data_IF_528612071476
#
_entry.id   IF_528612071476
#
_cell.length_a   1.000
_cell.length_b   1.000
_cell.length_c   1.000
_cell.angle_alpha   90.00
_cell.angle_beta   90.00
_cell.angle_gamma   90.00
#
_symmetry.space_group_name_H-M   'P 1'
#
loop_
_entity.id
_entity.type
_entity.pdbx_description
1 polymer ?
#
# COMPACT_ATOMS: atom_id res chain seq x y z
N UNK A 1 -24.11 3.43 1.25
CA UNK A 1 -23.56 2.54 0.78
C UNK A 1 -21.89 2.54 0.48
N UNK A 2 -21.28 3.61 0.79
CA UNK A 2 -19.96 4.69 0.87
C UNK A 2 -19.08 3.25 0.34
N UNK A 3 -18.51 3.17 -0.80
CA UNK A 3 -17.69 2.43 -1.21
C UNK A 3 -16.16 3.10 -0.90
N UNK A 4 -15.64 2.41 0.53
CA UNK A 4 -14.46 2.96 0.91
C UNK A 4 -13.30 2.30 -0.05
N UNK A 5 -11.79 3.42 0.10
CA UNK A 5 -10.98 2.96 -1.33
C UNK A 5 -10.56 1.74 -0.84
N UNK A 6 -10.37 0.95 -1.53
CA UNK A 6 -10.02 -0.29 -1.51
C UNK A 6 -8.29 -0.40 -2.69
N UNK A 7 -7.40 -0.77 -1.99
CA UNK A 7 -6.24 -1.08 -3.27
C UNK A 7 -5.82 -2.36 -3.60
N UNK A 8 -5.68 -2.44 -5.00
CA UNK A 8 -5.87 -3.42 -6.26
C UNK A 8 -4.21 -4.07 -6.07
N UNK A 9 -4.09 -4.78 -6.57
CA UNK A 9 -2.69 -5.36 -7.40
C UNK A 9 -2.54 -4.77 -8.62
N UNK A 10 -1.22 -3.21 -9.28
CA UNK A 10 -1.41 -2.41 -10.31
C UNK A 10 -1.89 -1.04 -10.19
N UNK A 11 -2.78 -0.81 -8.56
CA UNK A 11 -2.52 0.54 -8.24
C UNK A 11 -1.27 0.86 -8.02
N UNK A 12 -1.34 2.63 -8.07
CA UNK A 12 -0.24 3.49 -7.71
C UNK A 12 -0.33 3.77 -6.75
N UNK A 13 0.42 3.59 -5.51
CA UNK A 13 0.78 4.39 -4.02
C UNK A 13 1.51 5.29 -4.17
N UNK A 14 1.35 6.39 -4.22
CA UNK A 14 1.86 7.55 -4.35
C UNK A 14 2.06 8.89 -3.51
N UNK A 15 3.01 9.66 -3.05
CA UNK A 15 3.35 10.36 -1.86
C UNK A 15 3.73 11.64 -3.02
N UNK A 16 4.69 12.54 -2.41
CA UNK A 16 5.23 13.74 -2.70
C UNK A 16 6.34 13.27 -2.98
N UNK A 17 6.80 12.62 -2.16
CA UNK A 17 8.71 11.84 -2.41
C UNK A 17 8.63 10.18 -2.51
N UNK A 18 7.83 9.41 -3.06
CA UNK A 18 7.60 8.14 -3.41
C UNK A 18 6.54 7.45 -3.93
N UNK A 19 6.73 6.30 -4.96
CA UNK A 19 5.28 6.07 -5.81
C UNK A 19 5.72 4.60 -5.81
N UNK A 20 4.75 3.80 -5.61
CA UNK A 20 5.34 2.17 -5.71
C UNK A 20 4.11 1.85 -6.38
N UNK A 21 4.31 0.88 -7.37
CA UNK A 21 3.09 0.03 -7.89
C UNK A 21 3.02 -1.28 -7.07
N UNK A 22 1.99 -1.43 -6.82
CA UNK A 22 0.80 -3.14 -5.86
C UNK A 22 1.40 -3.94 -6.51
N UNK A 23 2.24 -5.05 -6.78
CA UNK A 23 2.41 -6.07 -7.04
C UNK A 23 1.37 -7.73 -6.91
N UNK A 24 1.81 -7.68 -5.45
CA UNK A 24 1.32 -8.45 -5.05
C UNK A 24 0.70 -8.61 -3.18
N UNK A 25 -0.29 -9.04 -3.18
CA UNK A 25 -0.50 -9.44 -1.12
C UNK A 25 0.45 -10.11 -0.77
N UNK A 26 1.21 -10.34 0.39
CA UNK A 26 1.55 -11.24 1.08
C UNK A 26 1.10 -11.26 2.40
N UNK A 27 -0.06 -10.66 2.69
CA UNK A 27 -0.17 -11.14 3.99
C UNK A 27 -1.40 -9.87 4.07
N UNK A 28 -2.25 -10.20 5.46
CA UNK A 28 -3.40 -9.33 5.87
C UNK A 28 -3.02 -9.88 7.29
N UNK A 29 -2.93 -8.30 8.62
CA UNK A 29 -3.27 -8.89 9.50
C UNK A 29 -4.03 -7.51 10.36
N UNK A 30 -4.22 -7.79 11.60
CA UNK A 30 -5.18 -7.33 12.62
C UNK A 30 -4.78 -5.68 11.71
N UNK A 31 -4.01 -4.89 11.71
CA UNK A 31 -3.66 -3.52 11.34
C UNK A 31 -3.95 -3.53 10.05
N UNK A 32 -3.66 -4.02 8.90
CA UNK A 32 -3.88 -3.39 7.77
C UNK A 32 -3.21 -5.31 6.76
N UNK A 33 -3.09 -4.86 5.21
CA UNK A 33 -2.86 -5.56 4.51
C UNK A 33 -1.19 -5.26 4.03
N UNK A 34 -0.49 -6.22 3.93
CA UNK A 34 0.28 -6.06 3.38
C UNK A 34 0.74 -6.42 1.86
N UNK A 35 1.44 -5.30 1.44
CA UNK A 35 2.00 -5.50 -0.34
C UNK A 35 2.85 -5.66 -0.53
N UNK A 36 3.52 -6.47 -1.30
CA UNK A 36 4.53 -6.71 -2.45
C UNK A 36 4.70 -5.34 -3.19
N UNK A 37 5.52 -4.75 -3.24
CA UNK A 37 5.68 -3.11 -3.77
C UNK A 37 6.81 -3.28 -4.81
N UNK A 38 6.70 -2.45 -6.28
CA UNK A 38 8.07 -2.16 -7.02
C UNK A 38 7.81 -0.66 -6.52
N UNK A 39 8.96 -0.12 -6.10
CA UNK A 39 9.33 1.35 -5.91
C UNK A 39 9.94 1.73 -7.16
N UNK A 40 8.92 3.02 -7.86
CA UNK A 40 9.61 3.41 -8.82
C UNK A 40 10.32 4.43 -8.86
N UNK A 41 11.11 4.63 -7.89
CA UNK A 41 11.78 5.72 -7.71
C UNK A 41 13.55 5.31 -7.65
N UNK A 42 13.55 4.09 -6.60
CA UNK A 42 14.59 3.18 -6.67
C UNK A 42 14.84 2.34 -7.51
N UNK A 43 13.67 1.52 -7.88
CA UNK A 43 13.33 0.09 -8.93
C UNK A 43 14.02 -0.97 -7.66
N UNK A 44 13.37 -1.03 -6.34
CA UNK A 44 14.10 -2.21 -5.80
C UNK A 44 12.23 -2.87 -5.26
N UNK A 45 12.29 -3.98 -4.59
CA UNK A 45 10.81 -4.70 -4.38
C UNK A 45 11.09 -4.21 -2.77
N UNK A 46 9.99 -3.99 -2.68
CA UNK A 46 9.80 -3.77 -1.24
C UNK A 46 7.81 -4.15 -0.43
N UNK A 47 8.29 -4.21 0.82
CA UNK A 47 7.09 -4.86 1.61
C UNK A 47 6.51 -3.04 1.75
N UNK A 48 5.13 -3.40 1.51
CA UNK A 48 4.61 -1.59 2.01
C UNK A 48 3.23 -2.53 2.47
N UNK A 49 2.54 -1.66 3.78
CA UNK A 49 1.90 -2.32 4.83
C UNK A 49 0.48 -0.89 4.90
N UNK A 50 -0.63 -1.40 3.94
CA UNK A 50 -1.67 -0.49 3.54
C UNK A 50 -2.57 -0.63 5.08
N UNK A 51 -2.60 0.33 5.81
CA UNK A 51 -3.77 0.70 7.18
C UNK A 51 -5.18 0.22 7.01
N UNK A 52 -5.67 -0.55 7.08
CA UNK A 52 -7.36 -0.66 7.40
C UNK A 52 -7.95 0.98 7.91
N UNK A 53 -9.08 0.99 6.87
CA UNK A 53 -9.51 2.27 6.60
C UNK A 53 -9.65 2.98 8.28
N UNK A 54 -9.08 3.94 8.17
CA UNK A 54 -9.30 4.89 9.49
C UNK A 54 -10.38 5.75 9.42
N UNK A 55 -11.09 6.22 10.46
CA UNK A 55 -12.49 7.33 10.26
C UNK A 55 -12.69 8.10 8.92
N UNK A 56 -11.69 8.65 8.35
CA UNK A 56 -11.18 9.42 7.52
C UNK A 56 -11.63 9.10 6.01
N UNK A 57 -11.64 8.13 5.21
CA UNK A 57 -11.59 7.42 3.66
C UNK A 57 -10.46 7.46 3.14
N UNK A 58 -9.13 7.70 3.81
CA UNK A 58 -7.82 7.96 3.35
C UNK A 58 -7.12 6.78 3.40
N UNK A 59 -6.48 6.30 2.22
CA UNK A 59 -5.61 5.15 2.37
C UNK A 59 -4.49 5.62 3.40
N UNK A 60 -3.83 5.16 4.44
CA UNK A 60 -2.80 5.23 4.68
C UNK A 60 -1.31 4.24 4.67
N UNK A 61 -0.14 4.57 4.36
CA UNK A 61 0.62 3.03 4.26
C UNK A 61 1.99 3.30 4.53
N UNK A 62 2.47 2.63 5.20
CA UNK A 62 3.88 2.66 5.18
C UNK A 62 4.88 1.86 4.65
N UNK A 63 6.40 2.15 4.52
CA UNK A 63 7.27 1.41 3.99
C UNK A 63 7.90 0.04 5.23
N UNK A 64 7.86 -1.16 4.97
CA UNK A 64 8.77 -1.81 5.80
C UNK A 64 9.88 -2.47 5.26
N UNK A 65 10.56 -1.85 6.05
CA UNK A 65 12.52 -2.59 5.61
C UNK A 65 11.99 -4.62 5.73
N UNK A 66 12.16 -5.33 4.65
CA UNK A 66 12.23 -6.61 4.45
C UNK A 66 13.58 -7.30 5.39
#
# INVERSE_FOLDING_TARGET
>A
MSAGIQVEIGDLLQSNTTCYEVLDFNGEGCFGKVAKCLDLITSELVAVKIHKENRNNNIEWEHLLV
#
